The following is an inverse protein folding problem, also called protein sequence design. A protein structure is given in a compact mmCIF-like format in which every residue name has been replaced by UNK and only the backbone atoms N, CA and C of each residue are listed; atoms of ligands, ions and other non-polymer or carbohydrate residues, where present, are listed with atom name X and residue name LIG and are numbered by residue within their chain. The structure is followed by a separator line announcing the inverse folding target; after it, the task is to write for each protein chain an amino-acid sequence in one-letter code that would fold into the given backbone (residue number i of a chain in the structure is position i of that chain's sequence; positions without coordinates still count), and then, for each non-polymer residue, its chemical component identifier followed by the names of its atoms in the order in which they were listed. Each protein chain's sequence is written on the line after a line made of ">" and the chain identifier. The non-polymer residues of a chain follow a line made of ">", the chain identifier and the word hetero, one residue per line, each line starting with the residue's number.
data_IF_536194939098
#
_entry.id   IF_536194939098
#
_cell.length_a   1.000
_cell.length_b   1.000
_cell.length_c   1.000
_cell.angle_alpha   90.00
_cell.angle_beta   90.00
_cell.angle_gamma   90.00
#
_symmetry.space_group_name_H-M   'P 1'
#
loop_
_entity.id
_entity.type
_entity.pdbx_description
1 polymer ?
#
# COMPACT_ATOMS: atom_id res chain seq x y z
N UNK A 1 0.31 0.47 11.75
CA UNK A 1 0.94 1.94 11.15
C UNK A 1 2.37 1.37 10.95
N UNK A 2 3.21 1.06 9.52
CA UNK A 2 3.11 1.68 8.43
C UNK A 2 3.65 0.78 7.04
N UNK A 3 3.38 -0.29 6.54
CA UNK A 3 4.30 -1.02 5.58
C UNK A 3 3.13 -0.55 3.99
N UNK A 4 2.46 0.44 4.09
CA UNK A 4 1.84 0.91 2.74
C UNK A 4 2.94 1.59 1.98
N UNK A 5 3.59 2.30 2.97
CA UNK A 5 4.18 3.62 2.05
C UNK A 5 5.40 3.32 1.72
N UNK A 6 5.55 1.90 1.80
CA UNK A 6 7.55 1.61 0.86
C UNK A 6 7.29 0.82 -0.19
N UNK A 7 5.77 0.57 -0.43
CA UNK A 7 5.01 0.31 -2.13
C UNK A 7 4.64 1.61 -2.33
N UNK A 8 4.50 2.46 -2.49
CA UNK A 8 3.97 3.95 -3.10
C UNK A 8 5.71 4.72 -3.26
N UNK A 9 6.54 4.35 -2.39
CA UNK A 9 7.91 5.19 -2.45
C UNK A 9 8.34 4.63 -4.03
N UNK A 10 8.40 3.01 -3.64
CA UNK A 10 9.19 2.41 -5.32
C UNK A 10 8.27 3.68 -6.39
N UNK A 11 7.37 3.51 -6.82
CA UNK A 11 7.15 4.33 -7.84
C UNK A 11 7.63 5.74 -7.57
N UNK A 12 7.01 6.06 -6.93
CA UNK A 12 7.54 7.79 -6.67
C UNK A 12 8.63 7.75 -6.63
N UNK A 13 9.86 7.06 -6.35
CA UNK A 13 11.11 7.26 -6.60
C UNK A 13 11.64 7.42 -7.48
N UNK A 14 11.40 7.19 -9.17
CA UNK A 14 11.77 7.09 -9.83
C UNK A 14 11.58 8.41 -10.62
N UNK A 15 10.24 9.25 -10.35
CA UNK A 15 10.01 10.96 -10.59
C UNK A 15 11.01 11.67 -9.67
N UNK A 16 11.06 11.83 -8.23
CA UNK A 16 11.69 12.06 -7.32
C UNK A 16 13.22 12.24 -7.85
N UNK A 17 13.82 10.94 -8.24
CA UNK A 17 15.17 10.92 -8.40
C UNK A 17 15.39 11.82 -9.95
N UNK A 18 14.68 11.48 -10.71
CA UNK A 18 14.57 12.56 -12.06
C UNK A 18 14.35 13.86 -11.44
N UNK A 19 13.83 14.79 -10.84
CA UNK A 19 13.72 16.10 -10.50
C UNK A 19 14.60 16.52 -9.31
N UNK A 20 15.72 15.67 -9.20
CA UNK A 20 17.50 15.49 -8.16
C UNK A 20 18.21 16.52 -8.91
N UNK A 21 18.71 17.31 -8.12
CA UNK A 21 19.77 18.72 -9.25
C UNK A 21 20.81 17.64 -9.25
N UNK A 22 21.34 16.49 -8.73
CA UNK A 22 22.50 16.04 -8.30
C UNK A 22 22.28 14.36 -8.91
N UNK A 23 22.36 13.92 -9.36
CA UNK A 23 21.48 12.43 -9.97
C UNK A 23 22.80 11.56 -9.32
N UNK A 24 23.04 11.29 -7.97
CA UNK A 24 23.94 10.56 -7.06
C UNK A 24 23.14 9.32 -6.65
N UNK A 25 23.25 8.41 -6.39
CA UNK A 25 22.59 7.18 -5.96
C UNK A 25 23.23 7.69 -4.17
N UNK A 26 24.11 7.38 -3.82
CA UNK A 26 24.40 7.69 -2.34
C UNK A 26 23.93 9.17 -1.94
N UNK A 27 23.78 10.26 -2.79
CA UNK A 27 23.04 11.50 -2.16
C UNK A 27 21.56 11.22 -2.05
N UNK A 28 20.81 10.34 -3.33
CA UNK A 28 19.23 10.11 -2.83
C UNK A 28 19.31 9.09 -1.48
N UNK A 29 20.16 8.00 -1.24
CA UNK A 29 20.20 7.04 -0.40
C UNK A 29 20.34 8.17 1.32
N UNK A 30 21.51 8.72 1.17
CA UNK A 30 21.22 10.04 1.86
C UNK A 30 19.70 10.53 2.67
N UNK A 31 19.35 11.27 1.49
CA UNK A 31 18.14 12.00 1.76
C UNK A 31 17.08 11.13 2.05
N UNK A 32 16.90 10.12 1.37
CA UNK A 32 15.92 9.49 1.82
C UNK A 32 16.03 8.42 3.52
N UNK A 33 16.67 8.27 3.73
CA UNK A 33 17.17 7.74 5.17
C UNK A 33 16.82 9.33 6.23
N UNK A 34 17.53 10.06 5.85
CA UNK A 34 17.31 10.77 6.73
C UNK A 34 15.88 11.11 6.97
N UNK A 35 14.73 11.25 5.83
CA UNK A 35 13.73 11.66 5.49
C UNK A 35 12.98 10.60 6.38
N UNK A 36 13.24 9.36 6.50
CA UNK A 36 12.60 8.50 7.12
C UNK A 36 13.11 8.41 8.64
N UNK A 37 14.07 8.73 9.14
CA UNK A 37 14.28 9.29 10.57
C UNK A 37 13.25 10.14 10.63
N UNK A 38 13.43 11.16 10.20
CA UNK A 38 12.64 12.46 11.09
C UNK A 38 11.15 11.96 10.66
N UNK A 39 10.50 10.89 9.15
CA UNK A 39 9.07 10.36 9.48
C UNK A 39 8.78 9.57 10.73
N UNK A 40 9.79 8.52 11.34
CA UNK A 40 9.94 7.95 12.50
C UNK A 40 9.49 8.52 13.47
N UNK A 41 10.19 9.66 13.63
CA UNK A 41 10.10 10.51 15.27
C UNK A 41 8.94 11.04 15.32
N UNK A 42 8.56 11.94 14.19
CA UNK A 42 7.20 12.57 14.11
C UNK A 42 5.86 11.69 14.63
N UNK A 43 6.23 10.33 13.37
CA UNK A 43 5.21 8.98 13.63
C UNK A 43 4.80 8.67 15.31
N UNK A 44 6.38 8.40 15.72
CA UNK A 44 6.42 8.06 16.88
C UNK A 44 5.58 9.36 18.44
N UNK A 45 6.19 10.26 17.93
CA UNK A 45 5.79 11.32 19.12
C UNK A 45 4.21 11.59 18.92
N UNK A 46 3.12 11.50 17.63
CA UNK A 46 1.95 11.59 17.68
C UNK A 46 1.60 10.58 17.36
N UNK A 47 1.71 9.02 17.71
CA UNK A 47 1.71 7.63 18.11
C UNK A 47 1.22 7.57 19.74
N UNK A 48 2.36 8.52 20.41
CA UNK A 48 2.57 8.60 21.77
C UNK A 48 1.09 9.26 22.48
N UNK A 49 1.50 10.34 21.75
CA UNK A 49 0.09 11.66 22.22
C UNK A 49 -1.52 10.97 21.88
N UNK A 50 -1.44 10.73 20.57
CA UNK A 50 -2.55 9.51 20.44
C UNK A 50 -2.90 8.55 21.27
N UNK A 51 -1.72 7.71 21.93
CA UNK A 51 -2.24 6.47 22.58
C UNK A 51 -2.99 7.07 24.28
N UNK A 52 -1.77 8.35 24.27
CA UNK A 52 -2.49 9.32 25.76
C UNK A 52 -3.46 9.88 26.12
N UNK A 53 -3.85 10.30 25.02
CA UNK A 53 -5.10 10.68 24.57
C UNK A 53 -6.81 10.23 24.98
N UNK A 54 -7.02 9.04 24.48
CA UNK A 54 -7.87 8.19 24.70
C UNK A 54 -7.72 6.99 24.72
N UNK A 55 -6.18 6.60 25.55
CA UNK A 55 -5.77 5.48 26.28
C UNK A 55 -6.41 4.23 25.57
N UNK A 56 -6.99 2.70 26.02
CA UNK A 56 -7.46 1.71 25.47
C UNK A 56 -8.47 1.86 24.83
N UNK A 57 -9.38 3.01 24.87
CA UNK A 57 -10.60 3.22 23.63
C UNK A 57 -10.02 3.35 22.00
N UNK A 58 -8.81 3.27 21.86
CA UNK A 58 -8.24 4.01 20.67
C UNK A 58 -9.42 3.00 19.02
N UNK A 59 -10.42 4.06 18.25
CA UNK A 59 -10.95 3.33 17.29
C UNK A 59 -9.44 3.29 16.08
N UNK A 60 -10.07 2.67 15.32
CA UNK A 60 -9.08 2.05 14.05
C UNK A 60 -9.20 3.21 12.95
N UNK A 61 -9.78 4.56 13.42
CA UNK A 61 -9.80 5.95 12.62
C UNK A 61 -9.92 6.58 14.02
N UNK A 62 -8.96 7.34 14.22
CA UNK A 62 -8.40 8.29 15.17
C UNK A 62 -9.03 9.70 14.79
N UNK A 63 -9.57 9.74 13.64
CA UNK A 63 -10.03 11.25 13.65
C UNK A 63 -11.80 10.99 14.04
N UNK A 64 -12.48 9.85 14.13
CA UNK A 64 -13.16 9.93 14.45
C UNK A 64 -13.48 9.95 15.91
N UNK A 65 -12.54 9.61 16.75
CA UNK A 65 -12.45 9.82 18.17
C UNK A 65 -12.58 10.97 18.74
N UNK A 66 -12.39 12.19 17.84
CA UNK A 66 -11.72 13.76 18.49
C UNK A 66 -13.76 14.21 17.81
N UNK A 67 -14.18 15.21 18.93
CA UNK A 67 -15.24 15.81 18.95
C UNK A 67 -15.27 17.12 17.52
N UNK A 68 -16.28 17.06 16.80
CA UNK A 68 -16.26 18.04 16.04
C UNK A 68 -16.32 19.58 16.04
N UNK A 69 -16.80 19.70 18.00
CA UNK A 69 -16.59 21.19 17.94
C UNK A 69 -15.11 21.93 18.50
N UNK A 70 -14.29 20.99 17.91
CA UNK A 70 -12.66 21.44 18.40
C UNK A 70 -12.34 22.31 17.13
N UNK A 71 -12.47 23.47 17.38
CA UNK A 71 -11.86 24.17 15.99
C UNK A 71 -10.47 23.39 15.41
N UNK A 72 -9.60 23.32 16.32
CA UNK A 72 -8.05 22.67 15.70
C UNK A 72 -8.48 21.17 15.10
N UNK A 73 -9.12 20.43 15.88
CA UNK A 73 -9.35 19.17 14.81
C UNK A 73 -10.07 19.59 13.48
N UNK A 74 -10.88 20.27 13.76
CA UNK A 74 -11.27 20.65 12.40
C UNK A 74 -10.41 21.39 11.24
N UNK A 75 -9.60 21.77 11.30
CA UNK A 75 -8.50 22.38 10.94
C UNK A 75 -7.46 21.42 10.41
N UNK A 76 -7.15 20.35 11.27
CA UNK A 76 -6.38 19.20 11.14
C UNK A 76 -7.45 17.94 10.07
N UNK A 77 -8.26 18.01 10.35
CA UNK A 77 -9.09 17.14 9.31
C UNK A 77 -9.29 17.61 7.99
N UNK A 78 -9.38 19.32 8.05
CA UNK A 78 -9.43 19.57 6.34
C UNK A 78 -7.92 20.10 6.07
N UNK A 79 -6.83 19.91 6.43
CA UNK A 79 -5.65 19.83 6.01
C UNK A 79 -5.38 18.31 5.10
N UNK A 80 -6.00 16.77 6.09
CA UNK A 80 -6.18 15.41 5.79
C UNK A 80 -6.97 15.43 4.41
N UNK A 81 -8.17 16.15 4.18
CA UNK A 81 -8.85 16.11 3.15
C UNK A 81 -8.04 17.03 2.07
N UNK A 82 -7.72 18.02 2.13
CA UNK A 82 -6.80 18.62 1.42
C UNK A 82 -6.12 17.51 0.83
N UNK A 83 -5.33 17.27 1.62
CA UNK A 83 -3.93 16.30 1.14
C UNK A 83 -4.77 15.03 0.28
N UNK A 84 -5.84 14.46 0.56
CA UNK A 84 -6.19 13.47 0.24
C UNK A 84 -6.72 13.62 -1.23
N UNK A 85 -7.33 15.12 -1.56
CA UNK A 85 -7.91 15.29 -2.99
C UNK A 85 -6.14 15.76 -3.71
N UNK A 86 -5.08 16.19 -3.24
CA UNK A 86 -3.89 16.97 -4.04
C UNK A 86 -3.34 14.93 -4.22
N UNK A 87 -3.24 14.14 -3.38
CA UNK A 87 -2.81 13.12 -3.64
C UNK A 87 -4.01 11.74 -4.61
N UNK A 88 -4.79 11.93 -4.53
CA UNK A 88 -5.72 11.29 -5.83
C UNK A 88 -5.19 11.31 -7.34
N UNK A 89 -4.95 12.55 -7.64
CA UNK A 89 -4.34 12.56 -8.94
C UNK A 89 -3.34 11.56 -9.28
N UNK A 90 -2.13 11.99 -8.49
CA UNK A 90 -1.22 11.29 -8.02
C UNK A 90 -1.45 9.69 -8.55
N UNK A 91 -1.59 9.28 -7.48
CA UNK A 91 -2.06 7.55 -7.54
C UNK A 91 -3.35 7.37 -8.56
N UNK A 92 -4.35 8.00 -9.53
CA UNK A 92 -4.84 7.78 -10.46
C UNK A 92 -3.82 7.75 -11.75
N UNK A 93 -2.95 8.51 -12.22
CA UNK A 93 -1.75 8.37 -13.01
C UNK A 93 -0.87 7.22 -12.45
N UNK A 94 -0.71 7.09 -11.59
CA UNK A 94 0.17 5.67 -11.38
C UNK A 94 -0.48 4.64 -11.77
N UNK A 95 -1.94 4.45 -11.19
CA UNK A 95 -2.79 3.13 -11.46
C UNK A 95 -3.24 3.06 -12.90
N UNK A 96 -3.27 3.99 -13.64
CA UNK A 96 -3.24 4.35 -15.15
C UNK A 96 -1.81 3.60 -15.98
N UNK A 97 -0.44 3.73 -15.09
CA UNK A 97 0.62 3.65 -15.99
C UNK A 97 0.64 1.69 -15.83
N UNK A 98 0.37 1.72 -14.74
CA UNK A 98 0.46 0.29 -14.31
C UNK A 98 -0.75 -1.07 -15.12
N UNK A 99 -1.85 -0.23 -15.02
CA UNK A 99 -3.17 -0.84 -15.43
C UNK A 99 -2.79 -0.97 -17.25
N UNK A 100 -2.18 -0.01 -18.09
CA UNK A 100 -1.67 0.18 -19.17
C UNK A 100 -0.25 -1.00 -19.29
N UNK A 101 0.49 -1.16 -18.52
CA UNK A 101 1.83 -2.19 -18.33
C UNK A 101 1.11 -3.75 -18.19
N UNK A 102 0.38 -3.94 -17.97
CA UNK A 102 -0.36 -5.15 -17.45
C UNK A 102 -1.25 -5.83 -19.09
N UNK A 103 -2.08 -4.52 -18.93
CA UNK A 103 -2.77 -4.96 -20.48
C UNK A 103 -1.65 -4.91 -22.02
N UNK A 104 -0.71 -4.00 -21.85
CA UNK A 104 0.11 -4.65 -23.15
C UNK A 104 0.99 -5.73 -22.41
N UNK A 105 1.61 -6.34 -21.59
CA UNK A 105 1.96 -7.62 -21.30
C UNK A 105 1.12 -8.67 -21.59
N UNK A 106 -0.10 -8.59 -21.15
CA UNK A 106 -1.24 -9.87 -21.57
C UNK A 106 -1.35 -9.98 -22.92
N UNK A 107 -1.80 -9.05 -23.60
CA UNK A 107 -2.02 -9.07 -24.61
C UNK A 107 -1.09 -9.10 -25.87
N UNK A 108 0.07 -8.87 -25.85
CA UNK A 108 1.35 -8.56 -26.59
C UNK A 108 1.07 -7.78 -27.50
N UNK A 109 0.33 -6.71 -27.46
CA UNK A 109 0.34 -5.81 -28.37
C UNK A 109 1.37 -5.18 -28.67
N UNK A 110 2.02 -4.76 -29.95
CA UNK A 110 3.01 -3.91 -30.50
C UNK A 110 2.52 -2.28 -30.67
N UNK A 111 3.61 -1.55 -30.07
CA UNK A 111 3.31 -0.49 -29.97
C UNK A 111 2.31 0.47 -30.92
N UNK A 112 2.03 0.34 -32.12
CA UNK A 112 1.73 0.55 -32.76
C UNK A 112 0.12 0.80 -32.90
N UNK A 113 -0.50 -0.38 -32.39
CA UNK A 113 -2.05 0.57 -31.67
C UNK A 113 -2.18 0.53 -30.57
N UNK A 114 -1.26 1.07 -29.44
CA UNK A 114 -1.31 1.66 -28.14
C UNK A 114 -2.21 2.91 -28.13
N UNK A 115 -1.82 3.89 -29.57
CA UNK A 115 -1.99 5.05 -29.80
C UNK A 115 -4.01 5.48 -29.57
N UNK A 116 -4.32 4.21 -30.82
CA UNK A 116 -5.67 4.37 -31.25
C UNK A 116 -6.78 3.99 -30.17
N UNK A 117 -6.39 2.87 -29.23
CA UNK A 117 -7.09 3.06 -27.96
C UNK A 117 -6.79 3.52 -26.90
N UNK A 118 -6.48 4.66 -26.50
CA UNK A 118 -6.12 5.57 -25.50
C UNK A 118 -7.22 6.14 -24.55
N UNK A 119 -7.92 6.89 -25.71
CA UNK A 119 -8.79 7.40 -25.11
C UNK A 119 -10.01 6.28 -23.96
N UNK A 120 -10.73 5.04 -25.20
CA UNK A 120 -11.45 4.13 -24.37
C UNK A 120 -10.37 3.40 -22.98
N UNK A 121 -8.88 3.06 -23.04
CA UNK A 121 -8.67 2.57 -21.88
C UNK A 121 -8.45 3.59 -20.88
N UNK A 122 -8.54 5.28 -21.33
CA UNK A 122 -8.41 6.19 -19.97
C UNK A 122 -9.91 5.56 -19.65
N UNK A 123 -10.78 5.81 -20.18
CA UNK A 123 -12.02 5.64 -19.42
C UNK A 123 -12.56 4.47 -18.59
N UNK A 124 -12.12 3.19 -19.39
CA UNK A 124 -12.07 1.97 -18.41
C UNK A 124 -11.48 1.86 -17.39
N UNK A 125 -9.99 2.52 -17.55
CA UNK A 125 -9.46 2.70 -16.19
C UNK A 125 -10.02 3.46 -15.30
N UNK A 126 -10.63 4.74 -15.49
CA UNK A 126 -11.53 5.46 -14.20
C UNK A 126 -12.88 5.15 -14.03
N UNK A 127 -13.46 4.64 -14.74
CA UNK A 127 -14.59 3.64 -14.39
C UNK A 127 -14.32 2.30 -13.62
N UNK A 128 -13.13 1.63 -13.75
CA UNK A 128 -12.78 0.15 -12.78
C UNK A 128 -12.04 1.07 -11.63
N UNK A 129 -11.41 1.94 -11.43
CA UNK A 129 -11.04 3.06 -10.66
C UNK A 129 -11.91 3.51 -9.58
N UNK A 130 -12.85 4.22 -9.99
CA UNK A 130 -13.77 4.27 -9.28
C UNK A 130 -15.21 3.74 -8.63
N UNK A 131 -15.24 2.80 -9.54
CA UNK A 131 -16.28 1.72 -9.23
C UNK A 131 -15.37 0.58 -8.04
N UNK A 132 -14.15 0.94 -7.88
CA UNK A 132 -13.76 -0.12 -7.31
C UNK A 132 -13.77 0.74 -5.94
N UNK A 133 -13.14 1.89 -6.13
CA UNK A 133 -13.03 2.63 -5.26
C UNK A 133 -14.23 2.84 -4.28
N UNK A 134 -15.32 2.80 -5.43
CA UNK A 134 -17.03 3.17 -4.55
C UNK A 134 -17.42 1.93 -3.78
N UNK A 135 -17.18 0.68 -4.43
CA UNK A 135 -17.47 -0.98 -3.77
C UNK A 135 -16.48 -1.07 -2.51
N UNK A 136 -15.13 -0.72 -2.00
CA UNK A 136 -14.30 -0.45 -1.29
C UNK A 136 -14.80 0.01 0.04
N UNK A 137 -15.70 1.47 -0.60
CA UNK A 137 -16.12 2.15 0.40
C UNK A 137 -17.15 1.86 1.10
N UNK A 138 -18.07 0.65 0.05
CA UNK A 138 -19.59 0.59 0.24
C UNK A 138 -19.49 -0.89 1.55
N UNK A 139 -18.40 -1.80 1.03
CA UNK A 139 -18.29 -3.14 1.96
C UNK A 139 -17.58 -2.81 3.15
N UNK A 140 -16.67 -1.92 2.80
CA UNK A 140 -15.26 -1.57 4.19
C UNK A 140 -16.01 -0.67 5.42
N UNK A 141 -16.44 -1.56 6.36
CA UNK A 141 -17.43 -0.52 7.58
C UNK A 141 -15.84 -0.20 8.80
N UNK A 142 -14.70 -0.70 8.20
CA UNK A 142 -13.73 -0.51 8.96
C UNK A 142 -12.03 -0.23 8.42
N UNK A 143 -11.77 0.73 8.56
CA UNK A 143 -10.74 1.26 7.65
C UNK A 143 -9.04 0.11 8.37
N UNK A 144 -9.11 0.03 9.76
CA UNK A 144 -8.18 -1.56 10.29
C UNK A 144 -8.40 -2.36 9.22
N UNK A 145 -9.64 -3.29 8.84
CA UNK A 145 -9.43 -4.14 8.14
C UNK A 145 -8.68 -3.64 6.79
N UNK A 146 -9.16 -2.74 5.94
CA UNK A 146 -8.62 -2.68 4.79
C UNK A 146 -6.64 -2.14 4.91
N UNK A 147 -6.46 -1.25 6.10
CA UNK A 147 -5.02 -1.10 6.53
C UNK A 147 -3.83 -2.86 6.46
N UNK A 148 -4.89 -3.72 7.19
CA UNK A 148 -4.27 -4.63 7.35
C UNK A 148 -4.26 -5.55 5.92
N UNK A 149 -5.00 -5.59 5.25
CA UNK A 149 -4.71 -5.82 3.92
C UNK A 149 -3.80 -5.06 2.95
N UNK A 150 -3.78 -3.98 2.71
CA UNK A 150 -2.99 -3.24 2.08
C UNK A 150 -1.67 -3.48 2.84
N UNK A 151 -1.65 -3.84 3.86
CA UNK A 151 -0.08 -4.12 4.61
C UNK A 151 0.35 -5.31 4.13
N UNK A 152 -0.59 -6.41 3.98
CA UNK A 152 0.12 -8.12 3.31
C UNK A 152 0.35 -7.78 2.14
N UNK A 153 -0.29 -7.26 1.22
CA UNK A 153 0.24 -6.82 -0.33
C UNK A 153 1.67 -6.17 -0.53
N UNK A 154 1.43 -5.23 0.53
CA UNK A 154 2.74 -4.71 0.91
C UNK A 154 3.85 -5.44 1.36
N UNK A 155 3.61 -6.10 1.97
CA UNK A 155 4.95 -6.69 2.55
C UNK A 155 5.05 -7.74 1.89
N UNK A 156 4.36 -8.55 0.81
CA UNK A 156 4.17 -9.44 -0.40
C UNK A 156 5.54 -8.82 -1.21
N UNK A 157 5.33 -7.40 -1.50
CA UNK A 157 6.07 -7.04 -2.74
C UNK A 157 7.41 -6.47 -2.23
N UNK A 158 7.69 -5.86 -0.51
CA UNK A 158 8.78 -5.68 -0.43
C UNK A 158 9.58 -7.17 -0.39
N UNK A 159 9.30 -8.44 -0.53
CA UNK A 159 9.93 -9.30 -0.19
C UNK A 159 10.59 -9.84 -1.53
N UNK A 160 9.18 -9.93 -2.19
CA UNK A 160 9.29 -10.75 -3.58
C UNK A 160 9.84 -9.96 -4.66
N UNK A 161 9.80 -9.18 -4.89
CA UNK A 161 10.30 -7.86 -5.62
C UNK A 161 12.21 -8.09 -5.95
N UNK A 162 12.63 -7.69 -4.82
CA UNK A 162 13.98 -8.03 -4.33
C UNK A 162 14.47 -9.47 -4.52
N UNK A 163 14.16 -10.29 -4.47
CA UNK A 163 14.12 -11.61 -4.22
C UNK A 163 14.02 -12.49 -6.13
N UNK A 164 13.35 -11.91 -6.46
CA UNK A 164 13.36 -12.19 -8.37
C UNK A 164 13.89 -11.11 -8.63
N UNK A 165 13.87 -9.72 -8.53
CA UNK A 165 15.34 -9.66 -8.82
C UNK A 165 16.69 -9.60 -9.18
N UNK A 166 17.01 -10.12 -7.76
CA UNK A 166 18.42 -10.27 -7.21
C UNK A 166 18.39 -12.11 -8.05
N UNK A 167 17.20 -12.61 -8.21
CA UNK A 167 17.51 -14.13 -8.86
C UNK A 167 17.81 -13.92 -10.41
N UNK A 168 17.22 -12.96 -10.83
CA UNK A 168 17.36 -12.72 -12.23
C UNK A 168 18.40 -11.91 -12.64
N UNK A 169 19.39 -11.31 -11.93
CA UNK A 169 20.74 -10.74 -12.10
C UNK A 169 22.02 -11.77 -12.12
N UNK A 170 21.59 -12.35 -11.16
CA UNK A 170 22.11 -13.79 -10.72
C UNK A 170 22.51 -14.83 -12.47
N UNK A 171 21.28 -14.98 -12.79
CA UNK A 171 20.92 -15.48 -14.04
C UNK A 171 21.98 -15.11 -15.28
N UNK A 172 21.21 -13.76 -15.49
CA UNK A 172 21.65 -12.97 -16.32
C UNK A 172 23.30 -12.71 -16.30
N UNK A 173 24.07 -12.74 -15.38
CA UNK A 173 25.59 -12.58 -14.72
C UNK A 173 26.04 -14.07 -14.86
N UNK A 174 25.72 -15.22 -14.72
CA UNK A 174 26.13 -16.70 -14.56
C UNK A 174 24.95 -17.53 -15.11
N UNK A 175 24.70 -17.61 -16.14
CA UNK A 175 23.81 -18.47 -16.60
C UNK A 175 24.20 -20.13 -16.34
N UNK A 176 25.06 -20.69 -16.38
CA UNK A 176 25.68 -21.81 -16.24
C UNK A 176 26.20 -22.53 -14.65
N UNK A 177 25.64 -21.04 -13.52
CA UNK A 177 25.93 -21.44 -12.30
C UNK A 177 27.19 -22.31 -11.79
N UNK A 178 28.21 -21.66 -12.57
CA UNK A 178 29.49 -22.26 -12.17
C UNK A 178 29.96 -21.74 -10.94
N UNK A 179 30.02 -20.86 -10.71
CA UNK A 179 30.51 -20.16 -9.23
C UNK A 179 29.91 -20.41 -7.91
N UNK A 180 30.53 -20.71 -6.94
CA UNK A 180 29.73 -21.00 -5.67
C UNK A 180 28.79 -19.80 -4.86
N UNK A 181 29.52 -18.63 -5.24
CA UNK A 181 28.98 -17.60 -4.49
C UNK A 181 27.43 -17.00 -5.26
N UNK A 182 27.19 -17.49 -7.03
CA UNK A 182 25.77 -17.27 -7.11
C UNK A 182 25.05 -18.39 -6.37
N UNK A 183 25.70 -19.72 -6.59
CA UNK A 183 24.74 -20.77 -5.39
C UNK A 183 24.33 -20.24 -4.39
N UNK A 184 25.16 -19.68 -3.61
CA UNK A 184 24.98 -19.07 -2.34
C UNK A 184 24.09 -17.97 -2.61
N UNK A 185 23.94 -16.69 -3.82
CA UNK A 185 22.86 -16.13 -3.73
C UNK A 185 21.76 -16.35 -4.02
N UNK A 186 21.70 -17.11 -4.91
CA UNK A 186 20.17 -17.60 -5.37
C UNK A 186 20.09 -18.63 -3.97
N UNK A 187 19.98 -19.23 -3.37
CA UNK A 187 19.89 -19.70 -2.27
C UNK A 187 19.36 -18.53 -1.43
N UNK A 188 19.82 -17.69 -1.04
CA UNK A 188 19.69 -16.40 -0.08
C UNK A 188 18.41 -15.54 -0.92
N UNK A 189 17.79 -15.21 -2.23
CA UNK A 189 17.29 -15.18 -2.55
C UNK A 189 15.62 -16.08 -2.76
N UNK A 190 16.01 -17.31 -2.81
CA UNK A 190 14.65 -18.48 -2.64
C UNK A 190 14.29 -18.04 -0.94
N UNK A 191 15.27 -18.15 0.30
CA UNK A 191 14.84 -17.62 1.43
C UNK A 191 14.12 -16.59 1.61
N UNK A 192 14.48 -15.65 1.22
CA UNK A 192 14.43 -13.98 1.50
C UNK A 192 12.81 -14.10 0.92
N UNK A 193 12.67 -14.68 -0.47
CA UNK A 193 11.00 -14.72 -1.40
C UNK A 193 10.33 -15.70 -0.27
N UNK A 194 10.86 -17.41 0.43
CA UNK A 194 10.09 -17.84 1.06
C UNK A 194 9.69 -17.19 2.43
N UNK A 195 10.47 -16.00 3.24
CA UNK A 195 10.02 -15.52 4.35
C UNK A 195 8.68 -14.74 3.57
N UNK A 196 9.04 -13.76 2.69
CA UNK A 196 8.26 -12.75 2.48
C UNK A 196 6.41 -13.57 2.45
N UNK A 197 6.73 -14.40 1.35
CA UNK A 197 5.74 -15.60 0.97
C UNK A 197 4.65 -15.95 2.38
N UNK A 198 5.39 -16.64 3.37
CA UNK A 198 5.44 -16.76 4.86
C UNK A 198 4.58 -15.88 5.56
N UNK A 199 5.53 -14.39 5.68
CA UNK A 199 4.71 -13.46 6.14
C UNK A 199 3.52 -12.68 5.53
N UNK A 200 3.70 -12.79 4.55
CA UNK A 200 2.08 -12.54 3.72
C UNK A 200 1.05 -13.58 4.14
N UNK A 201 1.10 -14.73 3.92
CA UNK A 201 0.47 -15.63 4.42
C UNK A 201 -0.45 -15.87 6.11
N UNK A 202 0.21 -15.23 6.75
CA UNK A 202 0.20 -14.95 8.08
C UNK A 202 -0.62 -13.47 8.47
N UNK A 203 -0.36 -12.39 7.56
CA UNK A 203 -0.96 -11.53 7.89
C UNK A 203 -1.97 -11.23 7.26
N UNK A 204 -2.41 -12.11 6.18
CA UNK A 204 -3.52 -12.27 5.17
C UNK A 204 -4.51 -13.03 6.01
N UNK A 205 -4.44 -14.46 6.65
CA UNK A 205 -5.15 -15.02 7.70
C UNK A 205 -5.34 -14.44 8.48
N UNK A 206 -4.45 -13.48 9.42
CA UNK A 206 -4.77 -12.63 10.69
C UNK A 206 -5.81 -11.47 10.28
N UNK A 207 -6.35 -11.28 8.66
CA UNK A 207 -6.88 -10.09 8.56
C UNK A 207 -7.97 -10.51 7.84
N UNK A 208 -8.43 -11.72 7.58
CA UNK A 208 -9.26 -12.75 7.00
C UNK A 208 -9.75 -13.39 8.48
N UNK A 209 -9.65 -13.74 9.67
CA UNK A 209 -9.95 -13.99 10.76
C UNK A 209 -10.57 -12.72 11.61
N UNK A 210 -10.02 -11.94 11.32
CA UNK A 210 -10.52 -9.87 12.03
C UNK A 210 -11.80 -9.66 11.36
N UNK A 211 -12.13 -10.17 10.00
CA UNK A 211 -13.16 -10.19 8.66
C UNK A 211 -14.20 -10.77 9.44
N UNK A 212 -14.25 -11.86 9.86
CA UNK A 212 -15.18 -13.19 10.66
C UNK A 212 -15.65 -12.81 11.35
N UNK A 213 -14.69 -12.11 12.47
CA UNK A 213 -15.43 -12.00 14.35
C UNK A 213 -16.01 -10.28 13.79
N UNK A 214 -15.74 -9.36 13.05
CA UNK A 214 -17.08 -8.50 12.45
C UNK A 214 -17.82 -8.26 12.05
N UNK A 215 -18.05 -9.26 11.27
CA UNK A 215 -19.42 -9.77 10.66
C UNK A 215 -20.07 -10.55 11.49
N UNK A 216 -19.59 -11.14 12.63
CA UNK A 216 -20.52 -12.15 13.67
C UNK A 216 -21.17 -11.36 13.97
N UNK A 217 -19.92 -10.16 14.77
CA UNK A 217 -20.84 -9.14 16.11
C UNK A 217 -21.91 -8.00 15.43
N UNK A 218 -21.70 -7.68 13.74
CA UNK A 218 -22.62 -7.33 13.42
C UNK A 218 -24.27 -7.72 12.95
N UNK A 219 -23.76 -8.87 12.78
CA UNK A 219 -24.79 -9.62 12.56
C UNK A 219 -25.35 -10.20 14.00
N UNK A 220 -24.87 -9.88 15.44
CA UNK A 220 -25.37 -10.15 16.62
C UNK A 220 -26.40 -8.34 17.60
N UNK A 221 -25.86 -7.66 16.75
CA UNK A 221 -26.66 -6.30 16.51
C UNK A 221 -27.36 -6.34 16.53
N UNK A 222 -27.74 -7.11 14.99
CA UNK A 222 -28.79 -6.92 13.87
C UNK A 222 -29.74 -8.08 14.50
N UNK A 223 -29.17 -8.95 15.37
CA UNK A 223 -30.32 -9.71 16.09
C UNK A 223 -31.34 -9.73 17.24
N UNK A 224 -30.30 -8.67 18.04
CA UNK A 224 -30.79 -8.00 19.22
C UNK A 224 -31.75 -6.57 19.02
N UNK A 225 -31.89 -6.36 17.73
CA UNK A 225 -32.57 -5.27 17.37
C UNK A 225 -33.93 -5.73 16.58
N UNK A 226 -34.06 -6.91 16.20
CA UNK A 226 -35.12 -7.74 15.72
C UNK A 226 -36.83 -8.11 17.19
N UNK A 227 -35.59 -7.92 18.13
CA UNK A 227 -36.64 -8.71 19.61
C UNK A 227 -37.05 -7.61 20.41
N UNK A 228 -36.86 -6.02 20.02
CA UNK A 228 -37.53 -5.16 20.89
C UNK A 228 -38.95 -4.43 19.64
N UNK A 229 -39.37 -4.82 19.29
CA UNK A 229 -40.59 -4.56 18.42
C UNK A 229 -41.49 -5.83 17.94
N UNK A 230 -42.11 -6.70 19.20
CA UNK A 230 -42.88 -7.63 19.21
C UNK A 230 -43.43 -7.16 20.50
#
# INVERSE_FOLDING_TARGET
>A
MNNFSVLQCQEVVVPVYSCMRERNLCNFMKSSFLAMIVLFVIYTVIGCFGYLTFGSHVAHNVMKMYDAEDPFVMVGVGALIIKMIATYPILALCGRDAAAGIYAELRGLKPAEFETTEKVRRYMVATIWFTSSLLLAVITESIGVVIKYLGSVASANIFIYPGICLMQVVLKKDPDMKYRKSLYLVIYAIFITGIGAFCFGVVLFEAILDQSVDVRINLCHLGANTTTHA
#
